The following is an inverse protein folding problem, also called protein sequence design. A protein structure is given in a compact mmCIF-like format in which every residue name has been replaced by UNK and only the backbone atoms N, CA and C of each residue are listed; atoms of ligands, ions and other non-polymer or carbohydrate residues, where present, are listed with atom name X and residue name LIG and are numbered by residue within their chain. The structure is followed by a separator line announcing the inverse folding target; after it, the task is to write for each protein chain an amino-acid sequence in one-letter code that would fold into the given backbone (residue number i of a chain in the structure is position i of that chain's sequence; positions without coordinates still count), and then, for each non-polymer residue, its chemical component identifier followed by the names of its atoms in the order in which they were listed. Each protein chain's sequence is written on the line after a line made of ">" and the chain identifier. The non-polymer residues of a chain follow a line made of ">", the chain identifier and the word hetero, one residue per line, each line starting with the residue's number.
data_IF_815463063195
#
_entry.id   IF_815463063195
#
_cell.length_a   1.000
_cell.length_b   1.000
_cell.length_c   1.000
_cell.angle_alpha   90.00
_cell.angle_beta   90.00
_cell.angle_gamma   90.00
#
_symmetry.space_group_name_H-M   'P 1'
#
loop_
_entity.id
_entity.type
_entity.pdbx_description
1 polymer ?
#
# COMPACT_ATOMS: atom_id res chain seq x y z
N UNK A 1 -101.67 -62.74 29.75
CA UNK A 1 -100.34 -61.64 30.31
C UNK A 1 -99.16 -61.76 29.56
N UNK A 2 -98.45 -61.21 29.80
CA UNK A 2 -97.05 -60.12 29.09
C UNK A 2 -95.84 -60.62 28.64
N UNK A 3 -95.64 -60.75 27.28
CA UNK A 3 -94.24 -60.70 26.55
C UNK A 3 -92.63 -61.52 27.56
N UNK A 4 -92.30 -61.63 26.93
CA UNK A 4 -90.81 -61.41 26.20
C UNK A 4 -89.83 -62.18 24.80
N UNK A 5 -89.92 -61.50 24.11
CA UNK A 5 -88.73 -62.46 23.69
C UNK A 5 -87.32 -62.15 23.72
N UNK A 6 -86.50 -63.36 23.78
CA UNK A 6 -85.30 -63.46 23.63
C UNK A 6 -84.35 -63.97 22.48
N UNK A 7 -83.80 -63.09 21.56
CA UNK A 7 -82.88 -63.65 20.82
C UNK A 7 -81.76 -63.34 20.77
N UNK A 8 -81.06 -64.50 20.87
CA UNK A 8 -79.76 -64.89 21.36
C UNK A 8 -78.94 -64.42 19.82
N UNK A 9 -78.09 -63.31 19.60
CA UNK A 9 -77.64 -63.00 18.70
C UNK A 9 -75.70 -63.80 19.21
N UNK A 10 -75.15 -64.64 18.40
CA UNK A 10 -73.97 -65.13 18.64
C UNK A 10 -72.85 -64.17 18.21
N UNK A 11 -72.23 -63.84 18.92
CA UNK A 11 -70.95 -62.83 18.70
C UNK A 11 -70.29 -63.57 17.87
N UNK A 12 -69.76 -62.84 16.73
CA UNK A 12 -68.73 -63.02 15.79
C UNK A 12 -67.36 -62.61 16.56
N UNK A 13 -66.63 -63.61 16.81
CA UNK A 13 -64.97 -63.17 17.74
C UNK A 13 -64.51 -62.96 16.15
N UNK A 14 -63.92 -62.10 15.22
CA UNK A 14 -62.50 -61.70 14.52
C UNK A 14 -62.08 -61.22 15.82
N UNK A 15 -60.84 -62.28 15.54
CA UNK A 15 -59.63 -62.05 15.82
C UNK A 15 -58.81 -61.14 15.13
N UNK A 16 -58.51 -60.17 14.79
CA UNK A 16 -57.66 -59.24 14.74
C UNK A 16 -56.65 -58.94 15.47
N UNK A 17 -55.44 -60.10 14.92
CA UNK A 17 -54.13 -59.55 15.76
C UNK A 17 -53.73 -58.17 15.58
N UNK A 18 -53.84 -56.92 15.97
CA UNK A 18 -52.77 -56.31 15.80
C UNK A 18 -51.69 -55.85 16.32
N UNK A 19 -50.84 -56.66 15.50
CA UNK A 19 -49.64 -56.40 15.95
C UNK A 19 -48.82 -55.13 16.45
N UNK A 20 -49.04 -55.45 17.75
CA UNK A 20 -48.72 -53.76 18.91
C UNK A 20 -47.27 -53.57 18.07
N UNK A 21 -46.84 -52.38 18.17
CA UNK A 21 -45.14 -52.30 17.70
C UNK A 21 -44.71 -51.99 19.31
N UNK A 22 -43.63 -52.62 19.79
CA UNK A 22 -42.92 -52.54 21.31
C UNK A 22 -42.66 -51.73 21.43
N UNK A 23 -43.21 -51.31 22.43
CA UNK A 23 -42.66 -49.40 22.85
C UNK A 23 -42.47 -49.42 24.44
N UNK A 24 -41.26 -49.36 24.73
CA UNK A 24 -40.96 -49.29 26.18
C UNK A 24 -40.72 -47.95 26.29
N UNK A 25 -40.95 -47.66 27.89
CA UNK A 25 -41.06 -46.63 28.58
C UNK A 25 -39.69 -46.30 29.79
N UNK A 26 -39.09 -45.22 29.61
CA UNK A 26 -37.38 -45.21 30.23
C UNK A 26 -37.55 -44.30 30.74
N UNK A 27 -36.67 -43.87 31.88
CA UNK A 27 -37.44 -42.71 33.13
C UNK A 27 -35.59 -42.23 33.12
N UNK A 28 -35.05 -40.89 33.06
CA UNK A 28 -33.99 -40.55 33.32
C UNK A 28 -33.59 -39.48 34.11
N UNK A 29 -32.52 -39.08 35.09
CA UNK A 29 -32.82 -37.64 36.00
C UNK A 29 -31.87 -36.50 34.96
N UNK A 30 -31.73 -35.55 35.78
CA UNK A 30 -31.12 -34.19 35.00
C UNK A 30 -29.93 -34.87 34.56
N UNK A 31 -28.82 -35.95 34.70
CA UNK A 31 -27.61 -36.51 34.43
C UNK A 31 -27.75 -37.77 33.60
N UNK A 32 -28.89 -37.45 33.01
CA UNK A 32 -29.07 -38.77 32.65
C UNK A 32 -28.82 -40.10 32.56
N UNK A 33 -28.98 -40.50 33.78
CA UNK A 33 -28.99 -41.94 34.61
C UNK A 33 -30.61 -41.79 34.82
N UNK A 34 -30.49 -43.68 34.47
CA UNK A 34 -31.80 -44.42 34.66
C UNK A 34 -32.33 -44.43 35.95
N UNK A 35 -34.03 -43.77 36.25
CA UNK A 35 -34.50 -43.76 37.45
C UNK A 35 -35.54 -44.41 37.18
N UNK A 36 -36.17 -45.63 38.64
CA UNK A 36 -37.03 -46.50 38.78
C UNK A 36 -38.95 -45.81 38.02
N UNK A 37 -39.16 -44.63 38.57
CA UNK A 37 -40.06 -43.93 38.64
C UNK A 37 -40.12 -42.31 37.33
N UNK A 38 -41.49 -42.03 37.41
CA UNK A 38 -41.41 -40.62 36.22
C UNK A 38 -41.11 -39.78 37.39
N UNK A 39 -41.64 -39.98 38.88
CA UNK A 39 -41.72 -38.68 40.13
C UNK A 39 -40.13 -38.48 40.27
N UNK A 40 -39.30 -39.17 39.88
CA UNK A 40 -37.98 -38.54 39.31
C UNK A 40 -37.36 -38.47 38.24
N UNK A 41 -37.54 -38.28 37.38
CA UNK A 41 -37.02 -38.16 35.96
C UNK A 41 -37.16 -36.81 35.71
N UNK A 42 -36.44 -36.21 35.19
CA UNK A 42 -36.07 -34.89 34.27
C UNK A 42 -36.59 -35.46 32.74
N UNK A 43 -36.29 -36.74 32.10
CA UNK A 43 -36.82 -36.96 30.56
C UNK A 43 -37.04 -38.21 30.98
N UNK A 44 -38.51 -38.20 29.86
CA UNK A 44 -39.13 -39.50 29.67
C UNK A 44 -38.51 -39.86 28.05
N UNK A 45 -38.05 -40.85 28.43
CA UNK A 45 -38.28 -41.77 26.39
C UNK A 45 -38.92 -42.62 26.19
N UNK A 46 -39.76 -42.81 24.95
CA UNK A 46 -40.32 -43.89 24.24
C UNK A 46 -39.33 -44.21 23.43
N UNK A 47 -38.84 -45.30 23.66
CA UNK A 47 -38.17 -46.40 22.25
C UNK A 47 -39.19 -47.29 22.10
N UNK A 48 -39.06 -47.63 20.24
CA UNK A 48 -39.84 -48.42 19.49
C UNK A 48 -39.25 -49.21 19.04
N UNK A 49 -39.21 -50.47 19.37
CA UNK A 49 -38.54 -51.78 18.49
C UNK A 49 -39.33 -51.78 16.98
N UNK A 50 -38.01 -51.85 15.73
CA UNK A 50 -38.44 -51.98 14.43
C UNK A 50 -38.78 -53.41 14.86
N UNK A 51 -40.00 -53.91 13.91
CA UNK A 51 -40.50 -55.53 13.92
C UNK A 51 -40.00 -56.11 12.63
N UNK A 52 -39.15 -55.61 11.38
CA UNK A 52 -38.50 -55.79 10.73
C UNK A 52 -37.23 -54.89 10.41
N UNK A 53 -36.16 -55.71 10.06
CA UNK A 53 -35.03 -55.44 9.81
C UNK A 53 -34.63 -54.41 8.73
N UNK A 54 -35.64 -54.02 8.01
CA UNK A 54 -34.90 -52.70 7.08
C UNK A 54 -35.73 -51.70 7.83
N UNK A 55 -36.13 -51.76 8.98
CA UNK A 55 -36.64 -50.41 9.54
C UNK A 55 -35.42 -50.37 10.54
N UNK A 56 -35.33 -49.01 11.32
CA UNK A 56 -34.91 -48.57 12.57
C UNK A 56 -35.50 -48.51 13.69
N UNK A 57 -34.88 -48.67 14.74
CA UNK A 57 -35.54 -48.48 15.83
C UNK A 57 -35.82 -47.22 16.19
N UNK A 58 -36.94 -46.44 16.60
CA UNK A 58 -37.31 -44.87 16.58
C UNK A 58 -37.49 -44.70 18.13
N UNK A 59 -37.11 -43.32 18.90
CA UNK A 59 -37.12 -42.99 19.86
C UNK A 59 -37.75 -41.53 20.21
N UNK A 60 -38.29 -41.20 21.13
CA UNK A 60 -38.97 -39.97 21.17
C UNK A 60 -38.24 -40.07 22.72
N UNK A 61 -37.46 -38.15 23.22
CA UNK A 61 -37.72 -38.08 24.77
C UNK A 61 -38.10 -36.50 24.89
N UNK A 62 -38.66 -36.36 26.11
CA UNK A 62 -39.75 -35.33 26.18
C UNK A 62 -39.04 -34.62 27.55
N UNK A 63 -39.10 -34.17 27.78
CA UNK A 63 -38.99 -33.26 29.60
C UNK A 63 -39.97 -33.75 30.27
N UNK A 64 -39.69 -33.55 31.73
CA UNK A 64 -40.75 -33.67 32.26
C UNK A 64 -41.83 -33.03 32.82
N UNK A 65 -41.50 -31.88 31.85
CA UNK A 65 -42.61 -30.95 31.79
C UNK A 65 -43.64 -30.83 30.32
N UNK A 66 -43.60 -31.30 29.41
CA UNK A 66 -44.08 -32.59 28.60
C UNK A 66 -43.55 -32.12 26.73
N UNK A 67 -42.84 -31.20 26.79
CA UNK A 67 -41.73 -30.32 25.77
C UNK A 67 -40.82 -31.88 25.08
N UNK A 68 -41.08 -31.94 23.88
CA UNK A 68 -40.32 -32.54 23.12
C UNK A 68 -38.37 -32.79 22.86
N UNK A 69 -37.95 -33.15 23.38
CA UNK A 69 -36.27 -32.93 23.67
C UNK A 69 -35.72 -33.68 23.17
N UNK A 70 -35.72 -34.53 22.08
CA UNK A 70 -35.42 -35.37 21.78
C UNK A 70 -35.85 -36.31 20.42
N UNK A 71 -35.80 -36.80 19.55
CA UNK A 71 -36.25 -37.84 18.58
C UNK A 71 -35.31 -38.45 17.57
N UNK A 72 -35.47 -39.44 17.25
CA UNK A 72 -34.69 -40.52 16.26
C UNK A 72 -34.73 -41.65 15.91
N UNK A 73 -33.40 -42.02 15.52
CA UNK A 73 -32.83 -43.80 15.14
C UNK A 73 -32.00 -44.17 16.33
N UNK A 74 -32.22 -45.42 16.90
CA UNK A 74 -31.04 -45.87 17.58
C UNK A 74 -30.33 -47.01 17.34
N UNK A 75 -29.42 -47.57 17.88
CA UNK A 75 -28.98 -48.79 17.86
C UNK A 75 -29.09 -49.82 19.01
N UNK A 76 -28.76 -49.16 20.26
CA UNK A 76 -28.72 -49.84 21.15
C UNK A 76 -29.35 -48.35 22.83
N UNK A 77 -29.67 -48.82 23.57
CA UNK A 77 -30.29 -48.18 24.57
C UNK A 77 -30.06 -48.83 25.93
N UNK A 78 -29.12 -47.86 26.74
CA UNK A 78 -28.40 -48.32 28.26
C UNK A 78 -29.97 -47.50 29.21
N UNK A 79 -30.41 -48.09 29.63
CA UNK A 79 -31.62 -47.90 30.78
C UNK A 79 -31.25 -47.22 32.22
N UNK A 80 -29.84 -47.76 32.39
CA UNK A 80 -29.51 -47.32 33.57
C UNK A 80 -28.70 -45.99 33.18
N UNK A 81 -27.95 -45.46 32.07
CA UNK A 81 -27.23 -44.34 31.72
C UNK A 81 -26.97 -44.50 30.37
N UNK A 82 -27.51 -43.31 30.31
CA UNK A 82 -27.44 -42.89 28.85
C UNK A 82 -26.34 -42.76 27.96
N UNK A 83 -25.56 -42.77 28.37
CA UNK A 83 -23.67 -42.35 27.79
C UNK A 83 -23.57 -43.72 27.74
N UNK A 84 -23.44 -44.33 27.83
CA UNK A 84 -23.53 -45.75 26.60
C UNK A 84 -24.70 -46.56 25.82
N UNK A 85 -25.70 -46.03 25.53
CA UNK A 85 -26.66 -45.66 24.50
C UNK A 85 -25.91 -45.32 22.91
N UNK A 86 -26.57 -46.56 22.44
CA UNK A 86 -25.99 -45.81 20.63
C UNK A 86 -26.79 -45.77 19.78
N UNK A 87 -27.09 -43.94 19.08
CA UNK A 87 -28.18 -43.82 18.66
C UNK A 87 -27.27 -43.66 16.86
N UNK A 88 -28.45 -43.52 15.79
CA UNK A 88 -28.30 -43.23 14.63
C UNK A 88 -28.75 -41.79 14.27
N UNK A 89 -29.42 -41.41 13.18
CA UNK A 89 -29.86 -40.24 12.49
C UNK A 89 -30.68 -39.20 13.95
N UNK A 90 -30.37 -38.35 14.74
CA UNK A 90 -31.39 -37.77 15.41
C UNK A 90 -31.52 -36.18 15.61
N UNK A 91 -32.03 -35.18 16.24
CA UNK A 91 -32.76 -34.22 16.42
C UNK A 91 -33.06 -33.93 18.00
N UNK A 92 -32.30 -33.01 18.31
CA UNK A 92 -32.99 -32.36 20.11
C UNK A 92 -33.69 -31.21 19.53
N UNK A 93 -34.05 -30.41 20.62
CA UNK A 93 -35.21 -29.27 20.71
C UNK A 93 -34.40 -28.50 21.97
N UNK A 94 -34.95 -26.89 22.34
CA UNK A 94 -34.73 -26.47 23.18
C UNK A 94 -36.02 -26.51 24.03
N UNK A 95 -36.18 -26.31 24.89
CA UNK A 95 -37.45 -25.94 25.48
C UNK A 95 -38.44 -25.40 25.29
N UNK A 96 -37.99 -24.25 24.50
CA UNK A 96 -39.19 -23.56 23.64
C UNK A 96 -39.25 -24.40 22.29
N UNK A 97 -39.23 -25.64 22.05
CA UNK A 97 -39.54 -26.19 20.64
C UNK A 97 -38.58 -25.76 19.91
N UNK A 98 -37.39 -25.08 19.30
CA UNK A 98 -36.80 -25.15 18.13
C UNK A 98 -35.86 -25.70 18.39
N UNK A 99 -35.17 -26.47 17.01
CA UNK A 99 -33.63 -26.98 16.96
C UNK A 99 -32.67 -26.82 17.54
N UNK A 100 -31.80 -27.54 17.99
CA UNK A 100 -31.19 -27.63 18.98
C UNK A 100 -29.44 -28.23 18.28
N UNK A 101 -30.27 -29.42 17.95
CA UNK A 101 -29.19 -29.97 17.10
C UNK A 101 -29.86 -31.09 16.02
N UNK A 102 -29.54 -31.26 14.76
CA UNK A 102 -29.72 -31.96 13.95
C UNK A 102 -28.57 -33.05 13.36
N UNK A 103 -28.76 -34.10 14.14
CA UNK A 103 -27.71 -35.16 13.56
C UNK A 103 -27.91 -35.88 12.68
N UNK A 104 -27.52 -36.12 11.49
CA UNK A 104 -27.67 -37.10 10.24
C UNK A 104 -26.67 -37.47 9.58
N UNK A 105 -26.14 -38.27 11.04
CA UNK A 105 -25.17 -39.23 10.59
C UNK A 105 -25.08 -40.49 11.02
N UNK A 106 -24.80 -41.43 9.68
CA UNK A 106 -25.29 -42.83 9.71
C UNK A 106 -24.11 -43.49 9.14
N UNK A 107 -23.57 -44.46 9.73
CA UNK A 107 -22.62 -45.30 9.77
C UNK A 107 -21.44 -44.33 9.49
N UNK A 108 -21.48 -43.77 10.54
CA UNK A 108 -20.08 -42.85 10.60
C UNK A 108 -19.87 -41.78 9.42
N UNK A 109 -20.73 -41.30 8.81
CA UNK A 109 -20.87 -40.35 7.55
C UNK A 109 -22.43 -39.61 8.07
N UNK A 110 -22.17 -38.60 7.33
CA UNK A 110 -23.21 -37.39 7.26
C UNK A 110 -22.48 -36.12 7.79
N UNK A 111 -24.06 -35.56 8.12
CA UNK A 111 -23.78 -34.06 8.57
C UNK A 111 -23.86 -33.66 9.99
N UNK A 112 -23.49 -32.81 10.62
CA UNK A 112 -24.08 -32.36 12.00
C UNK A 112 -24.44 -30.79 11.76
N UNK A 113 -25.50 -29.99 12.42
CA UNK A 113 -25.77 -28.79 12.75
C UNK A 113 -26.21 -28.40 13.97
N UNK A 114 -25.66 -27.82 14.69
CA UNK A 114 -25.82 -27.33 15.84
C UNK A 114 -26.42 -25.86 15.75
N UNK A 115 -27.73 -25.53 16.24
CA UNK A 115 -28.39 -23.90 16.52
C UNK A 115 -28.46 -23.65 17.66
N UNK A 116 -28.48 -22.15 17.73
CA UNK A 116 -29.33 -21.21 18.50
C UNK A 116 -29.82 -21.21 19.01
N UNK A 117 -30.33 -21.07 20.25
CA UNK A 117 -31.99 -21.22 20.72
C UNK A 117 -32.61 -19.79 20.03
N UNK A 118 -32.10 -18.80 19.33
CA UNK A 118 -32.67 -17.88 18.55
C UNK A 118 -33.04 -18.55 17.11
N UNK A 119 -32.73 -19.50 16.88
CA UNK A 119 -32.92 -20.22 15.88
C UNK A 119 -31.85 -20.65 14.55
N UNK A 120 -30.82 -19.35 14.86
CA UNK A 120 -29.48 -19.42 14.09
C UNK A 120 -28.60 -20.63 13.66
N UNK A 121 -28.09 -20.92 12.79
CA UNK A 121 -27.33 -22.11 12.78
C UNK A 121 -25.64 -21.27 14.01
N UNK A 122 -25.38 -22.22 14.55
CA UNK A 122 -24.26 -22.34 15.36
C UNK A 122 -23.13 -22.76 15.22
N UNK A 123 -23.58 -24.14 14.57
CA UNK A 123 -21.84 -24.78 13.71
C UNK A 123 -22.53 -25.73 13.08
N UNK A 124 -21.78 -25.92 11.89
CA UNK A 124 -22.03 -27.17 10.99
C UNK A 124 -20.63 -28.03 10.71
N UNK A 125 -20.63 -29.28 10.41
CA UNK A 125 -19.42 -29.56 9.91
C UNK A 125 -20.02 -31.79 9.76
N UNK A 126 -18.91 -32.30 8.81
CA UNK A 126 -19.06 -33.73 8.20
C UNK A 126 -18.42 -34.40 8.73
N UNK A 127 -18.81 -35.85 9.07
CA UNK A 127 -17.93 -37.27 9.32
C UNK A 127 -18.00 -37.57 8.06
N UNK A 128 -16.46 -38.18 8.06
CA UNK A 128 -16.47 -39.21 7.06
C UNK A 128 -15.66 -40.39 7.79
N UNK A 129 -15.88 -41.64 8.10
CA UNK A 129 -15.46 -42.83 8.81
C UNK A 129 -15.59 -42.60 10.28
N UNK A 130 -16.82 -41.96 10.92
CA UNK A 130 -16.62 -41.03 12.27
C UNK A 130 -15.76 -40.08 13.24
N UNK A 131 -14.96 -39.36 11.86
CA UNK A 131 -13.82 -38.30 12.00
C UNK A 131 -14.86 -37.08 11.34
N UNK A 132 -13.93 -35.64 11.43
CA UNK A 132 -14.29 -34.78 10.76
C UNK A 132 -13.30 -34.52 9.91
N UNK A 133 -14.55 -34.73 8.26
CA UNK A 133 -13.90 -34.69 6.93
C UNK A 133 -14.85 -33.48 6.56
N UNK A 134 -13.94 -32.27 5.70
CA UNK A 134 -14.23 -31.48 4.79
C UNK A 134 -14.32 -30.10 5.70
N UNK A 135 -15.54 -29.41 5.46
CA UNK A 135 -15.62 -27.99 5.99
C UNK A 135 -16.24 -27.85 7.32
N UNK A 136 -15.33 -27.37 8.57
CA UNK A 136 -16.34 -26.90 9.45
C UNK A 136 -16.74 -25.51 9.58
N UNK A 137 -18.02 -25.16 9.61
CA UNK A 137 -18.24 -23.58 10.10
C UNK A 137 -18.73 -23.64 11.55
N UNK A 138 -18.40 -22.50 11.91
CA UNK A 138 -19.29 -21.85 13.45
C UNK A 138 -19.67 -20.58 12.60
N UNK A 139 -20.87 -20.04 13.53
CA UNK A 139 -21.04 -19.18 13.13
C UNK A 139 -21.58 -18.26 15.07
N UNK A 140 -21.72 -16.73 14.78
CA UNK A 140 -22.38 -16.34 15.91
C UNK A 140 -23.32 -16.11 15.76
N UNK A 141 -24.25 -15.53 17.48
CA UNK A 141 -25.73 -15.66 17.10
C UNK A 141 -26.31 -15.04 16.47
N UNK A 142 -25.83 -14.10 16.04
CA UNK A 142 -26.33 -13.12 14.77
C UNK A 142 -26.58 -13.61 13.29
N UNK A 143 -25.61 -14.48 13.37
CA UNK A 143 -25.83 -15.25 12.00
C UNK A 143 -24.44 -15.40 11.08
N UNK A 144 -23.96 -14.25 10.93
CA UNK A 144 -22.55 -14.29 10.34
C UNK A 144 -21.63 -15.35 11.04
N UNK A 145 -20.66 -15.57 10.00
CA UNK A 145 -19.75 -16.74 10.40
C UNK A 145 -18.62 -16.60 11.58
N UNK A 146 -17.84 -17.04 12.03
CA UNK A 146 -17.40 -16.70 13.17
C UNK A 146 -15.90 -17.72 12.85
N UNK A 147 -15.86 -19.01 12.38
CA UNK A 147 -14.96 -19.14 12.25
C UNK A 147 -14.97 -20.27 10.97
N UNK A 148 -14.27 -20.53 10.01
CA UNK A 148 -14.93 -21.64 8.96
C UNK A 148 -13.19 -22.13 8.43
N UNK A 149 -12.95 -23.61 8.15
CA UNK A 149 -11.61 -24.07 8.27
C UNK A 149 -12.38 -25.60 7.67
N UNK A 150 -10.79 -25.79 6.96
CA UNK A 150 -11.18 -27.51 6.59
C UNK A 150 -10.41 -29.01 7.04
N UNK A 151 -11.15 -29.80 7.53
CA UNK A 151 -10.39 -30.61 8.19
C UNK A 151 -10.33 -32.37 7.70
N UNK A 152 -8.84 -32.64 7.88
CA UNK A 152 -8.82 -34.23 7.40
C UNK A 152 -8.48 -34.86 8.50
N UNK A 153 -9.29 -36.13 8.77
CA UNK A 153 -9.31 -37.00 9.97
C UNK A 153 -9.12 -36.33 10.92
N UNK A 154 -10.06 -35.28 11.36
CA UNK A 154 -10.68 -34.51 12.89
C UNK A 154 -9.77 -33.31 12.98
N UNK A 155 -8.68 -32.83 11.97
CA UNK A 155 -7.83 -32.04 12.51
C UNK A 155 -7.42 -30.83 11.15
N UNK A 156 -7.85 -29.87 11.73
CA UNK A 156 -7.41 -28.70 10.45
C UNK A 156 -5.88 -28.95 9.83
N UNK A 157 -6.29 -28.88 8.31
CA UNK A 157 -5.75 -28.98 6.97
C UNK A 157 -5.99 -27.89 6.11
N UNK A 158 -5.64 -27.00 5.85
CA UNK A 158 -5.92 -26.45 4.75
C UNK A 158 -5.94 -24.53 5.59
N UNK A 159 -6.56 -23.80 5.38
CA UNK A 159 -7.33 -22.52 5.29
C UNK A 159 -7.85 -22.49 6.70
N UNK A 160 -7.20 -22.00 7.61
CA UNK A 160 -8.27 -21.54 8.38
C UNK A 160 -9.09 -20.34 9.22
N UNK A 161 -10.12 -19.56 8.82
CA UNK A 161 -10.61 -18.29 9.32
C UNK A 161 -11.44 -18.24 10.22
N UNK A 162 -11.27 -16.89 10.96
CA UNK A 162 -11.77 -16.38 12.08
C UNK A 162 -12.17 -14.74 11.88
N UNK A 163 -13.45 -14.65 11.83
CA UNK A 163 -13.79 -13.39 11.55
C UNK A 163 -14.40 -12.45 12.72
N UNK A 164 -14.60 -11.43 13.29
CA UNK A 164 -14.99 -10.48 13.80
C UNK A 164 -16.51 -10.61 13.78
N UNK A 165 -17.22 -10.38 14.98
CA UNK A 165 -18.60 -10.60 15.00
C UNK A 165 -19.31 -9.35 14.12
N UNK A 166 -18.30 -8.63 14.53
CA UNK A 166 -19.25 -7.25 13.52
C UNK A 166 -18.95 -7.52 11.64
N UNK A 167 -18.35 -8.34 11.29
CA UNK A 167 -17.45 -8.91 9.59
C UNK A 167 -16.32 -7.68 9.39
N UNK A 168 -15.81 -7.16 10.28
CA UNK A 168 -15.37 -5.74 9.61
C UNK A 168 -13.55 -6.24 9.72
N UNK A 169 -13.80 -7.56 10.26
CA UNK A 169 -12.25 -7.85 10.35
C UNK A 169 -12.80 -9.59 10.03
N UNK A 170 -10.82 -10.52 9.05
CA UNK A 170 -10.72 -11.50 9.55
C UNK A 170 -9.25 -11.76 9.93
N UNK A 171 -8.87 -12.98 10.50
CA UNK A 171 -7.60 -13.55 11.19
C UNK A 171 -7.44 -15.41 10.20
N UNK A 172 -6.77 -14.63 9.20
CA UNK A 172 -6.26 -16.29 8.49
C UNK A 172 -5.42 -17.14 8.94
N UNK A 173 -5.07 -18.57 8.83
CA UNK A 173 -3.72 -18.92 9.35
C UNK A 173 -4.06 -20.14 8.34
N UNK A 174 -2.85 -20.71 8.04
CA UNK A 174 -2.76 -22.00 7.08
C UNK A 174 -1.90 -23.07 8.38
N UNK A 175 -2.86 -24.36 8.33
CA UNK A 175 -2.41 -25.67 8.55
C UNK A 175 -2.32 -26.74 8.02
N UNK A 176 -2.13 -27.55 8.53
CA UNK A 176 -1.01 -29.03 7.98
C UNK A 176 -1.20 -29.88 9.56
N UNK A 177 -2.19 -31.20 9.20
CA UNK A 177 -2.47 -32.18 9.79
C UNK A 177 -2.43 -31.41 11.42
N UNK A 178 -3.24 -30.45 11.31
CA UNK A 178 -3.58 -29.34 13.03
C UNK A 178 -2.71 -28.50 13.68
N UNK A 179 -1.29 -28.62 12.95
CA UNK A 179 -0.13 -27.53 13.15
C UNK A 179 -0.32 -26.13 12.28
N UNK A 180 -0.09 -25.17 13.03
CA UNK A 180 0.45 -24.43 11.93
C UNK A 180 1.39 -24.26 10.90
N UNK A 181 0.91 -24.02 9.77
CA UNK A 181 2.27 -24.08 8.68
C UNK A 181 3.16 -23.28 8.87
N UNK A 182 2.69 -22.08 8.93
CA UNK A 182 3.41 -21.06 9.54
C UNK A 182 3.73 -20.32 10.44
N UNK A 183 5.23 -19.62 10.74
CA UNK A 183 4.78 -19.00 12.39
C UNK A 183 3.50 -17.37 12.41
N UNK A 184 2.85 -17.62 11.43
CA UNK A 184 2.33 -16.14 11.93
C UNK A 184 0.58 -16.80 10.71
N UNK A 185 -0.07 -15.82 11.57
CA UNK A 185 -1.29 -15.41 10.79
C UNK A 185 -1.55 -14.09 10.47
N UNK A 186 -2.68 -14.09 8.82
CA UNK A 186 -2.90 -12.93 8.33
C UNK A 186 -4.22 -12.05 9.00
N UNK A 187 -3.69 -10.79 9.38
CA UNK A 187 -5.44 -10.16 9.42
C UNK A 187 -5.31 -9.27 8.41
N UNK A 188 -6.62 -9.02 8.17
CA UNK A 188 -6.92 -8.09 7.19
C UNK A 188 -8.34 -7.56 7.29
N UNK A 189 -9.10 -6.44 6.86
CA UNK A 189 -9.82 -5.37 7.54
C UNK A 189 -10.51 -5.62 6.09
N UNK A 190 -11.89 -5.15 6.37
CA UNK A 190 -13.19 -4.84 5.29
C UNK A 190 -12.28 -3.40 4.41
N UNK A 191 -11.82 -2.92 4.74
CA UNK A 191 -10.92 -1.69 3.89
C UNK A 191 -9.37 -2.19 3.18
N UNK A 192 -9.14 -3.20 3.11
CA UNK A 192 -8.13 -3.92 2.18
C UNK A 192 -7.00 -4.02 3.05
N UNK A 193 -7.08 -3.48 3.97
CA UNK A 193 -6.02 -3.47 5.08
C UNK A 193 -5.36 -5.26 5.54
N UNK A 194 -3.54 -5.00 5.40
CA UNK A 194 -3.31 -6.07 6.04
C UNK A 194 -2.31 -6.28 6.66
N UNK A 195 -2.13 -6.91 7.76
CA UNK A 195 -0.64 -7.27 8.52
C UNK A 195 -0.94 -8.70 8.76
N UNK A 196 0.41 -9.18 9.02
CA UNK A 196 0.74 -10.82 9.93
C UNK A 196 1.14 -10.28 10.95
N UNK A 197 0.77 -11.08 11.94
CA UNK A 197 0.87 -11.15 12.91
C UNK A 197 1.19 -12.72 14.12
N UNK A 198 2.73 -12.57 14.42
CA UNK A 198 3.22 -14.21 15.04
C UNK A 198 1.94 -14.70 15.99
N UNK A 199 1.92 -15.90 15.61
CA UNK A 199 1.12 -17.35 16.45
C UNK A 199 1.69 -17.01 17.90
N UNK A 200 3.02 -16.79 18.39
CA UNK A 200 3.98 -17.04 19.32
C UNK A 200 3.11 -16.22 20.24
N UNK A 201 2.64 -14.92 20.07
CA UNK A 201 2.86 -14.01 20.81
C UNK A 201 2.03 -12.61 20.66
N UNK A 202 1.53 -12.99 19.39
CA UNK A 202 0.56 -11.50 18.57
C UNK A 202 1.56 -10.63 18.23
N UNK A 203 2.93 -9.99 18.91
CA UNK A 203 3.21 -9.35 17.71
C UNK A 203 3.60 -9.28 16.27
N UNK A 204 3.77 -8.02 15.98
CA UNK A 204 3.84 -7.62 14.11
C UNK A 204 4.87 -8.96 13.63
N UNK A 205 4.65 -9.84 12.67
CA UNK A 205 5.55 -10.31 11.79
C UNK A 205 5.86 -9.51 10.13
N UNK A 206 7.36 -8.93 10.48
CA UNK A 206 7.73 -8.41 9.20
C UNK A 206 8.81 -9.16 8.60
N UNK A 207 8.00 -9.16 7.04
CA UNK A 207 9.56 -10.27 6.70
C UNK A 207 10.50 -9.15 5.76
N UNK A 208 11.61 -9.69 5.08
CA UNK A 208 12.12 -8.74 4.54
C UNK A 208 12.04 -9.23 3.48
N UNK A 209 11.92 -7.84 2.13
CA UNK A 209 11.71 -8.39 1.21
C UNK A 209 13.23 -8.42 0.40
N UNK A 210 12.53 -9.02 -0.57
CA UNK A 210 14.27 -10.09 -1.32
C UNK A 210 14.33 -9.19 -3.01
N UNK A 211 15.63 -9.19 -3.55
CA UNK A 211 15.31 -8.21 -4.97
C UNK A 211 14.70 -8.91 -5.82
N UNK A 212 14.27 -9.76 -5.65
CA UNK A 212 13.38 -11.01 -6.87
C UNK A 212 12.23 -10.34 -6.62
N UNK A 213 10.99 -9.66 -5.64
CA UNK A 213 10.20 -9.56 -4.94
C UNK A 213 10.44 -8.21 -5.42
N UNK A 214 10.83 -7.42 -6.15
CA UNK A 214 11.01 -5.90 -6.60
C UNK A 214 10.17 -6.36 -8.00
N UNK A 215 9.07 -5.05 -8.13
CA UNK A 215 8.63 -5.29 -9.23
C UNK A 215 8.48 -3.53 -9.98
N UNK A 216 8.22 -3.56 -11.50
CA UNK A 216 9.30 -2.14 -12.05
C UNK A 216 7.55 -2.03 -13.27
N UNK A 217 7.22 -0.69 -12.82
CA UNK A 217 5.67 -0.55 -13.26
C UNK A 217 6.59 0.89 -13.85
N UNK A 218 6.13 1.11 -15.44
CA UNK A 218 6.25 2.75 -16.33
C UNK A 218 5.10 2.78 -16.48
N UNK A 219 5.38 4.28 -16.45
CA UNK A 219 4.38 5.50 -16.37
C UNK A 219 4.74 6.71 -17.36
N UNK A 220 3.90 7.09 -17.95
CA UNK A 220 4.50 8.70 -19.23
C UNK A 220 5.98 8.16 -19.21
N UNK A 221 7.03 7.78 -19.47
CA UNK A 221 8.04 7.74 -19.51
C UNK A 221 9.11 7.51 -18.45
N UNK A 222 8.72 7.28 -17.46
CA UNK A 222 8.85 7.32 -15.93
C UNK A 222 8.84 5.54 -15.53
N UNK A 223 10.01 5.81 -15.05
CA UNK A 223 9.83 4.04 -14.48
C UNK A 223 9.88 4.06 -13.10
N UNK A 224 9.39 3.37 -12.26
CA UNK A 224 9.34 3.03 -10.65
C UNK A 224 9.31 1.95 -10.57
N UNK A 225 10.68 1.55 -9.59
CA UNK A 225 10.78 0.53 -8.92
C UNK A 225 9.66 -0.46 -7.51
N UNK A 226 9.02 -0.86 -7.57
CA UNK A 226 8.22 -1.10 -6.46
C UNK A 226 8.17 -2.27 -5.52
N UNK A 227 7.93 -2.28 -4.30
CA UNK A 227 7.51 -3.24 -3.33
C UNK A 227 5.99 -3.36 -2.76
N UNK A 228 5.33 -4.70 -3.08
CA UNK A 228 4.26 -4.93 -2.35
C UNK A 228 4.33 -5.69 -0.92
N UNK A 229 5.11 -5.47 -0.05
CA UNK A 229 4.98 -6.45 1.02
C UNK A 229 4.90 -5.61 2.47
N UNK A 230 4.39 -6.22 3.65
CA UNK A 230 3.93 -6.21 5.21
C UNK A 230 2.98 -4.94 4.98
N UNK A 231 2.30 -5.20 3.88
CA UNK A 231 0.96 -4.11 3.52
C UNK A 231 1.46 -2.71 3.68
N UNK A 232 2.76 -2.62 2.73
CA UNK A 232 3.32 -1.28 2.80
C UNK A 232 3.55 -1.51 0.96
N UNK A 233 3.01 -0.58 0.62
CA UNK A 233 3.31 0.04 -1.28
C UNK A 233 4.71 1.05 -1.05
N UNK A 234 5.98 0.25 -1.45
CA UNK A 234 7.06 1.34 -1.69
C UNK A 234 7.21 1.66 -2.83
N UNK A 235 7.15 2.49 -3.56
CA UNK A 235 7.54 2.62 -5.02
C UNK A 235 8.69 4.00 -5.30
N UNK A 236 10.16 3.71 -6.15
CA UNK A 236 11.05 4.37 -5.93
C UNK A 236 11.32 4.79 -7.48
N UNK A 237 11.94 6.15 -7.64
CA UNK A 237 12.38 6.20 -8.65
C UNK A 237 14.01 6.92 -8.61
N UNK A 238 14.64 6.28 -8.95
CA UNK A 238 16.03 7.13 -8.82
C UNK A 238 16.17 8.15 -10.23
N UNK A 239 16.67 9.45 -10.35
CA UNK A 239 17.08 10.33 -11.62
C UNK A 239 18.34 11.00 -11.07
N UNK A 240 19.09 11.67 -11.83
CA UNK A 240 19.91 12.45 -11.68
C UNK A 240 19.44 14.55 -11.93
N UNK A 241 19.48 14.73 -10.50
CA UNK A 241 19.36 16.53 -10.68
C UNK A 241 20.79 17.07 -10.65
N UNK A 242 21.09 18.24 -11.44
CA UNK A 242 22.12 19.42 -11.74
C UNK A 242 21.44 20.52 -10.78
N UNK A 243 20.33 20.81 -10.71
CA UNK A 243 20.24 22.12 -10.38
C UNK A 243 20.88 22.95 -9.24
N UNK A 244 21.20 22.21 -8.02
CA UNK A 244 21.81 23.29 -7.03
C UNK A 244 22.88 21.85 -6.91
N UNK A 245 23.60 20.98 -7.67
CA UNK A 245 24.40 20.48 -7.68
C UNK A 245 24.40 18.99 -7.96
N UNK A 246 24.95 18.14 -8.20
CA UNK A 246 24.94 16.84 -9.05
C UNK A 246 24.41 15.75 -8.39
N UNK A 247 23.46 14.86 -8.03
CA UNK A 247 23.00 14.20 -7.00
C UNK A 247 21.90 13.41 -7.68
N UNK A 248 22.08 11.69 -7.06
CA UNK A 248 21.25 11.50 -7.52
C UNK A 248 19.77 11.65 -6.77
N UNK A 249 18.55 12.04 -7.47
CA UNK A 249 17.62 12.51 -6.59
C UNK A 249 16.58 10.94 -6.59
N UNK A 250 16.45 10.09 -5.27
CA UNK A 250 15.41 9.30 -5.12
C UNK A 250 13.94 9.73 -4.70
N UNK A 251 13.31 9.64 -5.65
CA UNK A 251 11.55 10.11 -5.41
C UNK A 251 11.21 8.72 -4.63
N UNK A 252 10.25 8.94 -3.92
CA UNK A 252 9.94 8.12 -3.10
C UNK A 252 8.03 8.01 -3.00
N UNK A 253 7.37 7.21 -2.96
CA UNK A 253 6.07 7.19 -2.75
C UNK A 253 5.75 6.03 -1.96
N UNK A 254 5.27 6.31 -0.91
CA UNK A 254 4.64 5.23 0.59
C UNK A 254 3.69 5.08 0.68
N UNK A 255 2.99 4.45 0.30
CA UNK A 255 1.55 4.08 1.10
C UNK A 255 1.37 3.26 1.83
N UNK A 256 0.76 3.01 3.28
CA UNK A 256 0.79 2.55 4.19
C UNK A 256 -0.60 1.71 4.10
N UNK A 257 -0.86 0.48 3.57
CA UNK A 257 -2.13 -0.31 3.38
C UNK A 257 -2.08 -1.40 4.48
N UNK A 258 -0.98 -1.43 6.05
CA UNK A 258 -0.66 -2.08 7.03
C UNK A 258 -2.10 -1.51 7.71
N UNK A 259 -2.42 -1.95 8.98
CA UNK A 259 -3.01 -2.23 9.74
C UNK A 259 -2.78 -1.30 11.19
N UNK A 260 -1.36 -0.71 11.16
CA UNK A 260 -1.06 0.26 11.80
C UNK A 260 -0.24 1.19 11.18
N UNK A 261 0.00 2.51 12.17
CA UNK A 261 0.99 3.69 11.65
C UNK A 261 2.30 3.18 11.62
N UNK A 262 2.83 3.46 10.79
CA UNK A 262 4.26 3.27 10.26
C UNK A 262 5.20 4.88 10.38
N UNK A 263 6.40 4.64 10.97
CA UNK A 263 7.23 5.88 11.49
C UNK A 263 8.41 5.65 9.78
N UNK A 264 8.03 6.61 8.97
CA UNK A 264 8.95 6.99 8.12
C UNK A 264 10.34 7.88 8.20
N UNK A 265 11.52 7.18 8.58
CA UNK A 265 12.69 8.14 8.62
C UNK A 265 13.45 7.98 7.71
N UNK A 266 13.68 8.96 6.90
CA UNK A 266 14.39 9.31 5.77
C UNK A 266 16.11 8.86 6.27
N UNK A 267 16.44 9.70 7.41
CA UNK A 267 17.57 9.56 7.47
C UNK A 267 18.43 8.55 7.63
N UNK A 268 17.32 7.43 7.65
CA UNK A 268 18.21 6.03 8.05
C UNK A 268 18.60 5.45 6.57
N UNK A 269 17.76 5.96 5.48
CA UNK A 269 17.96 5.25 4.18
C UNK A 269 19.72 5.67 4.17
N UNK A 270 20.48 4.29 3.37
CA UNK A 270 21.64 3.96 3.12
C UNK A 270 22.08 3.79 1.62
N UNK A 271 22.77 4.46 0.90
CA UNK A 271 22.54 4.15 -0.23
C UNK A 271 24.50 4.08 -0.28
N UNK A 272 25.02 3.22 -1.56
CA UNK A 272 25.83 2.53 -2.12
C UNK A 272 25.97 2.80 -3.40
N UNK A 273 27.65 2.75 -4.25
CA UNK A 273 28.31 2.72 -5.40
C UNK A 273 28.80 1.44 -5.50
N UNK A 274 28.65 0.55 -6.99
CA UNK A 274 29.55 -0.61 -6.87
C UNK A 274 30.66 -0.22 -8.07
N UNK A 275 31.56 0.06 -7.86
CA UNK A 275 32.34 -0.10 -9.39
C UNK A 275 33.54 -1.15 -9.68
N UNK A 276 33.21 -1.75 -10.18
CA UNK A 276 34.09 -3.15 -10.54
C UNK A 276 33.74 -4.39 -9.13
N UNK A 277 34.57 -4.02 -8.27
CA UNK A 277 33.99 -5.00 -6.90
C UNK A 277 34.41 -4.33 -5.79
N UNK A 278 35.09 -2.79 -5.93
CA UNK A 278 34.82 -1.81 -4.81
C UNK A 278 33.28 -1.74 -4.53
N UNK A 279 32.42 -1.54 -3.26
CA UNK A 279 32.02 -0.87 -2.70
C UNK A 279 31.87 0.50 -1.75
N UNK A 280 31.18 1.27 -1.94
CA UNK A 280 31.42 2.68 -1.27
C UNK A 280 30.45 3.73 -1.16
N UNK A 281 30.18 3.70 0.38
CA UNK A 281 29.02 4.83 0.77
C UNK A 281 29.17 5.74 0.03
N UNK A 282 27.49 6.27 -0.53
CA UNK A 282 27.22 7.51 -0.61
C UNK A 282 26.48 8.47 0.41
N UNK A 283 26.79 9.73 1.04
CA UNK A 283 26.17 10.48 1.79
C UNK A 283 24.53 11.01 1.05
N UNK A 284 24.05 10.52 2.06
CA UNK A 284 22.60 10.70 1.92
C UNK A 284 22.22 12.03 2.64
N UNK A 285 21.93 13.12 2.37
CA UNK A 285 21.40 14.47 2.80
C UNK A 285 20.21 14.19 2.96
N UNK A 286 20.14 14.89 4.48
CA UNK A 286 19.25 15.10 5.19
C UNK A 286 18.49 16.44 4.53
N UNK A 287 17.59 17.40 5.02
CA UNK A 287 16.60 17.74 4.29
C UNK A 287 17.45 19.63 4.89
N UNK A 288 17.85 19.42 6.05
CA UNK A 288 18.45 20.94 6.81
C UNK A 288 20.15 20.72 5.49
N UNK A 289 20.21 19.90 5.18
CA UNK A 289 21.79 20.23 4.96
C UNK A 289 21.71 20.74 3.22
N UNK A 290 20.55 19.62 2.81
CA UNK A 290 20.22 20.16 1.00
C UNK A 290 19.90 21.86 0.91
N UNK A 291 18.66 22.43 1.79
CA UNK A 291 17.90 23.63 1.89
C UNK A 291 19.17 24.89 2.32
N UNK A 292 20.25 24.13 2.84
CA UNK A 292 21.29 25.23 3.40
C UNK A 292 22.03 25.69 1.96
N UNK A 293 22.39 24.09 1.08
CA UNK A 293 23.13 24.12 -0.15
C UNK A 293 22.54 25.17 -1.30
N UNK A 294 21.11 24.59 -1.23
CA UNK A 294 20.09 25.32 -1.94
C UNK A 294 20.19 27.07 -1.69
N UNK A 295 20.10 27.25 -0.73
CA UNK A 295 19.45 28.60 -0.38
C UNK A 295 21.51 29.34 0.00
N UNK A 296 22.77 28.20 -0.25
CA UNK A 296 23.35 29.49 -0.15
C UNK A 296 23.90 29.44 -1.85
N UNK A 297 23.13 28.55 -2.84
CA UNK A 297 23.53 28.83 -4.61
C UNK A 297 22.58 29.94 -5.00
N UNK A 298 21.20 29.81 -4.20
CA UNK A 298 20.11 31.48 -4.70
C UNK A 298 20.99 32.07 -4.10
N UNK A 299 21.39 32.37 -2.66
CA UNK A 299 22.08 33.99 -2.41
C UNK A 299 22.77 34.57 -3.40
N UNK A 300 24.20 33.43 -3.53
CA UNK A 300 24.69 33.92 -4.90
C UNK A 300 24.64 34.17 -6.37
N UNK A 301 23.42 33.60 -6.80
CA UNK A 301 22.68 33.86 -8.38
C UNK A 301 21.92 35.01 -7.85
N UNK A 302 21.27 35.69 -6.81
CA UNK A 302 20.64 36.93 -6.32
C UNK A 302 21.88 38.27 -6.34
N UNK A 303 22.57 37.85 -5.76
CA UNK A 303 23.80 38.70 -5.81
C UNK A 303 24.71 39.12 -7.27
N UNK A 304 24.45 38.15 -8.00
CA UNK A 304 25.22 38.12 -9.59
C UNK A 304 24.28 38.69 -10.16
N UNK A 305 22.94 38.60 -10.08
CA UNK A 305 21.52 39.01 -10.45
C UNK A 305 21.29 40.90 -10.05
N UNK A 306 21.45 40.86 -8.95
CA UNK A 306 21.50 42.44 -8.75
C UNK A 306 22.59 42.78 -9.32
N UNK A 307 23.86 42.69 -9.24
CA UNK A 307 25.01 43.06 -9.44
C UNK A 307 24.60 43.40 -10.86
N UNK A 308 24.11 42.44 -11.79
CA UNK A 308 24.04 42.38 -13.24
C UNK A 308 22.73 43.47 -13.72
N UNK A 309 21.90 43.75 -12.96
CA UNK A 309 20.58 44.92 -13.17
C UNK A 309 21.24 45.84 -13.00
N UNK A 310 22.32 46.22 -11.46
CA UNK A 310 22.51 47.42 -11.28
C UNK A 310 23.63 47.92 -12.48
N UNK A 311 24.58 46.81 -12.77
CA UNK A 311 25.30 47.41 -13.83
C UNK A 311 24.62 47.71 -15.21
N UNK A 312 23.73 47.05 -15.37
CA UNK A 312 22.54 47.80 -16.80
C UNK A 312 22.25 49.08 -16.46
N UNK A 313 21.19 48.84 -15.37
CA UNK A 313 21.09 49.85 -14.95
C UNK A 313 21.77 51.70 -14.88
N UNK A 314 23.08 51.17 -14.38
CA UNK A 314 23.97 52.83 -14.36
C UNK A 314 24.59 53.01 -15.62
N UNK A 315 24.62 51.58 -16.95
CA UNK A 315 24.94 51.93 -18.30
C UNK A 315 23.68 52.75 -18.86
N UNK A 316 22.46 52.48 -18.64
CA UNK A 316 21.22 52.76 -19.55
C UNK A 316 21.50 54.54 -19.08
N UNK A 317 21.97 55.13 -18.34
CA UNK A 317 22.57 56.84 -18.22
C UNK A 317 22.98 57.24 -19.08
N UNK A 318 24.21 56.37 -19.96
CA UNK A 318 25.16 56.91 -20.89
C UNK A 318 24.49 56.68 -22.27
N UNK A 319 24.88 57.43 -23.16
CA UNK A 319 25.12 57.56 -24.37
C UNK A 319 26.18 58.17 -24.91
N UNK A 320 26.24 57.28 -25.91
CA UNK A 320 28.34 57.93 -26.68
C UNK A 320 27.78 57.76 -27.74
N UNK A 321 27.86 59.12 -28.99
CA UNK A 321 28.11 59.65 -30.16
C UNK A 321 29.45 59.13 -30.95
N UNK A 322 29.45 58.42 -31.77
CA UNK A 322 30.78 58.51 -32.53
C UNK A 322 30.95 59.37 -33.79
N UNK A 323 31.56 60.40 -34.19
CA UNK A 323 31.42 61.07 -35.32
C UNK A 323 33.24 61.19 -36.36
N UNK A 324 32.94 60.33 -37.54
CA UNK A 324 34.44 60.24 -38.40
C UNK A 324 33.92 61.55 -39.36
N UNK A 325 34.99 62.31 -39.14
CA UNK A 325 35.05 63.02 -40.16
C UNK A 325 36.30 62.93 -41.04
N UNK A 326 35.84 62.90 -42.55
CA UNK A 326 37.21 62.70 -43.47
C UNK A 326 37.33 64.07 -44.33
N UNK A 327 38.49 64.24 -44.40
CA UNK A 327 38.77 65.93 -44.72
C UNK A 327 39.72 65.50 -45.96
N UNK A 328 39.56 65.70 -47.08
CA UNK A 328 40.54 66.04 -48.23
C UNK A 328 41.00 66.68 -48.61
N UNK A 329 42.29 67.48 -48.72
CA UNK A 329 42.48 68.83 -49.22
C UNK A 329 44.13 68.50 -50.43
N UNK A 330 43.89 69.35 -51.40
CA UNK A 330 44.99 69.38 -52.19
C UNK A 330 45.20 70.40 -53.09
N UNK A 331 46.55 71.15 -52.92
CA UNK A 331 46.90 72.45 -53.70
C UNK A 331 48.27 72.12 -54.32
N UNK A 332 48.60 73.13 -55.01
CA UNK A 332 49.48 73.33 -55.78
C UNK A 332 50.24 74.73 -56.04
N UNK A 333 51.53 74.62 -56.08
CA UNK A 333 52.52 75.52 -56.02
C UNK A 333 53.08 76.05 -57.44
N UNK A 334 53.13 76.75 -57.93
CA UNK A 334 53.73 77.24 -59.38
C UNK A 334 55.03 78.15 -59.31
N UNK A 335 56.25 78.04 -59.06
CA UNK A 335 57.64 78.80 -59.06
C UNK A 335 58.32 78.67 -60.09
N UNK A 336 58.41 80.19 -60.80
CA UNK A 336 59.33 80.38 -62.35
C UNK A 336 60.56 80.97 -61.75
N UNK A 337 61.44 80.38 -62.05
CA UNK A 337 62.93 80.98 -62.00
C UNK A 337 63.38 81.26 -64.02
N UNK A 338 64.15 82.74 -63.90
CA UNK A 338 64.23 83.14 -65.08
C UNK A 338 65.76 83.32 -65.24
N UNK A 339 66.71 82.97 -65.51
CA UNK A 339 68.01 83.53 -65.15
C UNK A 339 68.65 83.51 -66.42
N UNK A 340 69.11 84.58 -66.96
CA UNK A 340 70.62 85.29 -68.14
C UNK A 340 71.61 85.01 -67.91
N UNK A 341 71.88 84.63 -68.44
CA UNK A 341 73.84 84.59 -68.73
C UNK A 341 74.22 85.16 -69.80
N UNK A 342 75.18 86.22 -70.10
CA UNK A 342 75.50 87.15 -71.20
C UNK A 342 77.18 86.84 -70.97
N UNK A 343 77.69 86.14 -72.16
CA UNK A 343 79.47 85.99 -72.24
C UNK A 343 79.53 86.41 -73.61
N UNK A 344 81.08 86.92 -73.76
CA UNK A 344 81.30 87.86 -74.93
C UNK A 344 81.78 87.20 -76.25
N UNK A 345 80.64 85.73 -76.61
CA UNK A 345 79.92 85.51 -77.70
C UNK A 345 78.74 85.47 -77.67
N UNK A 346 77.66 85.59 -77.19
CA UNK A 346 76.68 85.88 -77.01
C UNK A 346 75.82 85.46 -76.19
N UNK A 347 74.70 85.91 -75.40
CA UNK A 347 73.43 85.60 -74.69
C UNK A 347 72.69 84.47 -74.49
N UNK A 348 72.68 83.59 -73.57
CA UNK A 348 71.48 82.67 -73.57
C UNK A 348 70.66 82.96 -72.06
N UNK A 349 69.35 83.11 -72.60
CA UNK A 349 68.16 83.17 -71.39
C UNK A 349 67.66 82.06 -71.56
N UNK A 350 67.11 80.88 -69.89
CA UNK A 350 66.91 80.33 -69.75
C UNK A 350 65.94 80.49 -68.83
N UNK A 351 64.17 80.04 -68.87
CA UNK A 351 63.23 79.61 -68.06
C UNK A 351 63.08 78.59 -67.28
N UNK A 352 63.06 78.39 -66.20
CA UNK A 352 62.31 76.86 -65.70
C UNK A 352 61.26 76.99 -64.53
N UNK A 353 59.98 76.89 -65.48
CA UNK A 353 58.76 76.61 -64.22
C UNK A 353 58.96 75.22 -63.79
N UNK A 354 59.13 75.23 -62.48
CA UNK A 354 58.40 74.08 -61.52
C UNK A 354 57.24 74.08 -60.68
N UNK A 355 56.59 73.18 -61.21
CA UNK A 355 54.73 72.88 -60.49
C UNK A 355 55.06 71.54 -59.57
N UNK A 356 54.91 72.09 -57.89
CA UNK A 356 54.94 71.07 -56.86
C UNK A 356 53.17 71.22 -56.62
N UNK A 357 52.51 69.98 -56.52
CA UNK A 357 51.43 69.65 -56.16
C UNK A 357 51.75 68.93 -54.34
N UNK A 358 51.12 69.19 -53.54
CA UNK A 358 50.49 68.16 -53.04
C UNK A 358 48.97 67.68 -52.32
N UNK A 359 48.37 66.92 -51.93
CA UNK A 359 47.40 66.31 -51.70
C UNK A 359 47.57 64.92 -50.33
N UNK A 360 46.61 65.44 -49.53
CA UNK A 360 46.42 64.46 -48.29
C UNK A 360 44.99 64.45 -48.03
N UNK A 361 44.66 63.33 -47.34
CA UNK A 361 43.74 63.01 -46.55
C UNK A 361 44.06 62.64 -44.84
N UNK A 362 43.01 63.65 -44.19
CA UNK A 362 42.78 63.47 -42.73
C UNK A 362 42.02 62.91 -42.50
N UNK A 363 41.79 61.82 -41.79
CA UNK A 363 40.50 61.25 -40.86
C UNK A 363 41.09 61.52 -39.19
N UNK A 364 39.54 62.30 -38.68
CA UNK A 364 39.46 62.55 -37.66
C UNK A 364 38.59 61.82 -36.98
N UNK A 365 38.21 61.05 -35.83
CA UNK A 365 37.44 60.34 -34.70
C UNK A 365 37.52 61.20 -33.67
N UNK A 366 35.91 61.66 -33.72
CA UNK A 366 35.81 61.97 -32.11
C UNK A 366 34.52 61.68 -31.34
N UNK A 367 34.56 61.14 -30.26
CA UNK A 367 33.51 60.26 -29.68
C UNK A 367 32.91 61.01 -28.26
N UNK A 368 31.79 61.77 -28.69
CA UNK A 368 30.94 62.31 -27.41
C UNK A 368 30.00 61.51 -26.79
N UNK A 369 30.31 61.04 -24.96
CA UNK A 369 29.44 60.74 -24.18
C UNK A 369 28.67 61.79 -23.36
N UNK A 370 27.36 61.38 -23.39
CA UNK A 370 26.48 62.29 -22.72
C UNK A 370 25.47 61.52 -21.73
N UNK A 371 25.34 61.94 -20.02
CA UNK A 371 24.87 61.30 -19.40
C UNK A 371 23.41 61.71 -19.09
N UNK A 372 22.44 61.28 -19.08
CA UNK A 372 20.56 61.17 -18.55
C UNK A 372 20.44 60.79 -17.52
N UNK A 373 20.19 61.72 -16.05
CA UNK A 373 19.69 61.25 -14.92
C UNK A 373 18.69 60.58 -14.75
N UNK A 374 17.67 61.24 -15.70
CA UNK A 374 16.07 60.58 -15.33
C UNK A 374 16.01 59.33 -16.45
N UNK A 375 16.97 59.22 -17.15
CA UNK A 375 17.29 57.78 -17.27
C UNK A 375 17.92 57.03 -16.53
N UNK A 376 19.14 57.04 -15.98
CA UNK A 376 19.55 56.69 -15.23
C UNK A 376 18.46 56.00 -13.85
N UNK A 377 18.04 56.89 -13.55
CA UNK A 377 16.65 56.57 -12.46
C UNK A 377 15.28 55.86 -12.79
N UNK A 378 14.90 55.81 -13.82
CA UNK A 378 13.96 54.64 -14.11
C UNK A 378 14.29 53.45 -14.48
N UNK A 379 15.87 53.51 -15.24
CA UNK A 379 16.28 52.24 -15.14
C UNK A 379 16.49 51.79 -13.63
N UNK A 380 17.06 52.25 -12.65
CA UNK A 380 17.03 51.94 -11.33
C UNK A 380 15.72 51.19 -10.82
N UNK A 381 14.90 51.95 -10.89
CA UNK A 381 13.29 51.57 -10.44
C UNK A 381 13.44 49.98 -10.96
N UNK A 382 13.19 50.13 -12.87
CA UNK A 382 12.80 49.39 -12.79
C UNK A 382 14.16 47.92 -12.63
N UNK A 383 15.53 48.06 -12.93
CA UNK A 383 15.91 46.95 -11.75
C UNK A 383 15.63 46.14 -10.63
N UNK A 384 15.72 47.67 -9.76
CA UNK A 384 15.14 46.89 -8.40
C UNK A 384 13.63 46.17 -8.22
N UNK A 385 12.85 46.45 -9.49
CA UNK A 385 11.45 45.43 -9.71
C UNK A 385 12.15 44.17 -10.00
N UNK A 386 12.71 44.15 -10.87
CA UNK A 386 13.67 42.85 -11.17
C UNK A 386 13.74 42.27 -10.55
N UNK A 387 14.80 42.39 -9.38
CA UNK A 387 15.93 42.12 -8.03
C UNK A 387 14.69 41.45 -7.33
N UNK A 388 13.54 42.35 -6.67
CA UNK A 388 12.21 42.29 -6.28
C UNK A 388 11.80 40.45 -6.25
N UNK A 389 11.23 40.74 -8.07
CA UNK A 389 10.82 39.42 -8.52
C UNK A 389 11.38 38.20 -8.72
N UNK A 390 12.47 38.61 -9.03
CA UNK A 390 13.78 37.48 -9.07
C UNK A 390 13.52 36.97 -7.18
N UNK A 391 13.97 37.62 -6.66
CA UNK A 391 14.09 36.84 -4.72
C UNK A 391 13.30 36.22 -4.68
N UNK A 392 11.82 36.81 -5.24
CA UNK A 392 10.20 36.12 -5.11
C UNK A 392 10.21 34.75 -5.47
N UNK A 393 10.32 34.59 -6.57
CA UNK A 393 10.96 33.68 -7.15
C UNK A 393 11.98 32.17 -6.63
N UNK A 394 12.85 32.79 -6.50
CA UNK A 394 14.02 32.09 -5.70
C UNK A 394 13.01 31.47 -4.27
N UNK A 395 12.47 32.47 -3.63
CA UNK A 395 12.06 31.98 -2.39
C UNK A 395 10.64 31.10 -2.86
N UNK A 396 10.07 31.47 -3.54
CA UNK A 396 8.90 29.85 -3.89
C UNK A 396 9.42 28.94 -4.28
N UNK A 397 11.01 28.68 -5.46
CA UNK A 397 11.10 27.42 -5.50
C UNK A 397 12.07 26.82 -3.97
N UNK A 398 11.92 27.55 -3.29
CA UNK A 398 13.42 27.39 -1.93
C UNK A 398 11.98 26.11 -1.39
N UNK A 399 10.91 26.92 -1.47
CA UNK A 399 9.85 27.03 -0.37
C UNK A 399 9.42 25.43 -0.86
N UNK A 400 8.92 25.20 -2.53
CA UNK A 400 8.34 23.98 -2.99
C UNK A 400 9.39 22.90 -3.18
N UNK A 401 10.78 23.15 -3.07
CA UNK A 401 11.60 22.25 -2.73
C UNK A 401 12.03 21.40 -1.58
N UNK A 402 11.74 22.18 0.07
CA UNK A 402 11.21 22.09 1.28
C UNK A 402 10.14 21.14 1.49
N UNK A 403 8.79 21.38 0.70
CA UNK A 403 7.82 20.56 1.38
C UNK A 403 8.10 19.80 0.34
N UNK A 404 8.73 19.52 -0.43
CA UNK A 404 8.85 17.99 -1.70
C UNK A 404 9.87 17.36 -0.62
N UNK A 405 10.87 17.59 0.26
CA UNK A 405 11.74 16.81 0.20
C UNK A 405 11.23 15.93 1.44
N UNK A 406 11.37 14.66 1.71
CA UNK A 406 10.93 13.47 2.68
C UNK A 406 12.00 14.25 3.99
N UNK A 407 10.88 14.30 5.16
CA UNK A 407 11.31 14.62 6.62
C UNK A 407 11.00 12.77 7.47
N UNK A 408 11.11 12.89 9.03
CA UNK A 408 10.61 12.01 9.45
C UNK A 408 8.82 12.36 9.92
N UNK A 409 8.23 11.21 8.76
CA UNK A 409 6.97 11.17 9.10
C UNK A 409 6.31 9.79 9.51
N UNK A 410 4.98 10.19 10.58
CA UNK A 410 3.78 9.12 10.43
C UNK A 410 3.00 8.84 9.29
N UNK A 411 3.20 7.56 8.94
CA UNK A 411 2.12 6.96 7.63
C UNK A 411 0.87 6.28 8.07
N UNK A 412 0.00 6.74 8.74
CA UNK A 412 -1.48 6.14 9.02
C UNK A 412 -1.91 5.31 8.01
N UNK A 413 -2.15 4.13 8.92
CA UNK A 413 -3.14 3.58 7.62
C UNK A 413 -3.77 4.23 6.47
N UNK A 414 -4.16 3.89 5.14
CA UNK A 414 -4.21 4.32 3.77
C UNK A 414 -4.07 5.17 3.44
N UNK A 415 -3.07 6.23 4.14
CA UNK A 415 -1.90 7.66 3.91
C UNK A 415 -1.04 7.24 2.79
N UNK A 416 -0.36 7.90 2.08
CA UNK A 416 0.69 8.02 1.35
C UNK A 416 1.37 9.14 1.50
N UNK A 417 2.76 9.07 1.67
CA UNK A 417 3.70 10.37 1.25
C UNK A 417 4.03 10.25 -0.01
N UNK A 418 4.65 11.21 -0.67
CA UNK A 418 4.98 11.90 -1.37
C UNK A 418 6.32 12.67 -1.23
N UNK A 419 7.90 12.57 -1.65
CA UNK A 419 8.65 13.37 -2.01
C UNK A 419 9.72 12.45 -2.60
N UNK A 420 11.37 13.35 -2.01
CA UNK A 420 12.13 12.70 -2.63
C UNK A 420 13.14 13.35 -1.72
N UNK A 421 14.32 12.43 -1.68
CA UNK A 421 15.60 12.62 -1.20
C UNK A 421 16.78 12.87 -1.88
N UNK A 422 17.73 13.18 -1.53
CA UNK A 422 19.53 13.68 -2.77
C UNK A 422 20.31 12.98 -2.02
N UNK A 423 20.77 12.02 -2.82
CA UNK A 423 22.04 11.11 -2.37
C UNK A 423 23.39 11.99 -3.12
N UNK A 424 24.55 11.96 -2.79
CA UNK A 424 25.41 12.72 -3.43
C UNK A 424 25.80 11.34 -4.85
N UNK A 425 26.08 12.02 -5.72
CA UNK A 425 26.52 11.41 -7.29
C UNK A 425 27.81 10.97 -7.05
N UNK A 426 27.78 9.92 -7.47
CA UNK A 426 29.80 9.75 -7.86
C UNK A 426 29.08 8.52 -8.90
N UNK A 427 30.22 8.67 -9.79
CA UNK A 427 30.16 7.68 -11.11
C UNK A 427 30.35 6.32 -10.39
N UNK A 428 30.07 5.44 -10.84
CA UNK A 428 29.88 3.75 -10.61
C UNK A 428 29.61 2.89 -11.81
N UNK A 429 29.34 2.04 -11.02
CA UNK A 429 28.65 0.44 -11.91
C UNK A 429 27.32 0.09 -11.57
N UNK A 430 26.96 0.37 -10.57
CA UNK A 430 25.91 0.14 -9.67
C UNK A 430 25.33 0.80 -8.58
N UNK A 431 24.17 0.93 -8.62
CA UNK A 431 23.60 2.05 -7.06
C UNK A 431 22.87 1.02 -6.75
N UNK A 432 23.28 1.08 -5.25
CA UNK A 432 22.34 0.49 -4.23
C UNK A 432 21.44 1.16 -3.42
N UNK A 433 20.54 0.83 -2.82
CA UNK A 433 19.52 1.91 -2.07
C UNK A 433 19.00 1.35 -0.99
N UNK A 434 18.89 1.19 0.20
CA UNK A 434 18.42 0.56 1.40
C UNK A 434 17.53 1.42 2.33
N UNK A 435 16.43 1.14 1.70
CA UNK A 435 15.37 1.78 2.59
C UNK A 435 14.86 0.98 3.88
N UNK A 436 14.68 1.77 4.85
CA UNK A 436 14.84 0.92 6.19
C UNK A 436 13.17 1.33 6.13
N UNK A 437 12.63 0.44 6.78
CA UNK A 437 11.01 0.77 7.34
C UNK A 437 10.76 0.00 8.84
N UNK A 438 10.37 0.44 9.83
CA UNK A 438 10.55 -0.42 11.11
C UNK A 438 11.82 -0.76 11.38
N UNK A 439 12.08 -2.57 11.32
CA UNK A 439 12.65 -3.23 11.47
C UNK A 439 12.82 -4.19 10.17
N UNK A 440 12.74 -3.68 9.34
CA UNK A 440 12.69 -4.47 7.94
C UNK A 440 13.43 -3.50 6.89
N UNK A 441 14.47 -3.42 6.03
CA UNK A 441 15.16 -3.68 4.95
C UNK A 441 14.65 -3.35 3.65
N UNK A 442 14.02 -2.87 2.75
CA UNK A 442 13.58 -2.45 1.38
C UNK A 442 14.71 -2.05 0.34
N UNK A 443 15.58 -3.01 0.07
CA UNK A 443 16.38 -3.20 -1.14
C UNK A 443 16.06 -2.94 -2.86
N UNK A 444 16.88 -2.06 -3.30
CA UNK A 444 16.92 -0.97 -4.46
C UNK A 444 18.54 -1.20 -4.86
N UNK A 445 18.28 -1.95 -6.73
CA UNK A 445 19.81 -2.04 -7.19
C UNK A 445 19.80 -1.70 -8.78
N UNK A 446 20.30 -0.78 -9.05
CA UNK A 446 20.25 -0.10 -10.19
C UNK A 446 21.48 -0.13 -11.30
N UNK A 447 22.04 -1.03 -12.10
CA UNK A 447 22.70 -0.19 -13.27
C UNK A 447 22.90 1.03 -13.89
N UNK A 448 24.53 1.42 -13.56
CA UNK A 448 24.53 3.42 -13.89
C UNK A 448 25.98 3.13 -14.51
N UNK A 449 26.02 2.42 -14.75
CA UNK A 449 27.44 2.25 -16.12
C UNK A 449 26.99 2.46 -17.15
N UNK A 450 26.44 3.20 -17.79
CA UNK A 450 26.44 4.18 -18.69
C UNK A 450 26.68 5.74 -18.85
#
# INVERSE_FOLDING_TARGET
>A
MKKYKLVLFTMLVCNLNIFAQKVDTLYYDNNWKGVETKQFASFIRYVSYAQDGNYRNKFRTYFNTGELNSEGDFISIDKYDDSKSEFGAWKSYYKNGKLQTDWDVVDGKGKCINYYENGNKKEEFELVNGTQNGIAISYFENGLIHTKGDCVNGKYNGIFYQFTEKGDACSQAEYKNGEPAKPYYTYSTQDGFVAKYKMSDGTLYLEMPSINEKQVYHQKGDTWDYYMKNGLCLMVNASINKDYGKYFTLYVVLTNNSVQPITFNPALITAYKKKKDKVKNLNVLNSDEYMAKVSRRQNWGSFFNALNESMAASKAGYSASSTQTNSSYSGATVSGAVGAAVGTNGATVGAAVGVSGYAGSLSTSSTTVGYNGAAAYQAELIASGRIAEYNNQMLQERQMKDEGYLKITTVNPGETITGYVNIQYEKGDELSINIPIDSVVYPFVWDISK
#
